data_IF_019875835184
#
_entry.id   IF_019875835184
#
_cell.length_a   1.000
_cell.length_b   1.000
_cell.length_c   1.000
_cell.angle_alpha   90.00
_cell.angle_beta   90.00
_cell.angle_gamma   90.00
#
_symmetry.space_group_name_H-M   'P 1'
#
loop_
_entity.id
_entity.type
_entity.pdbx_description
1 polymer ?
#
# COMPACT_ATOMS: atom_id res chain seq x y z
N UNK A 1 -11.79 12.77 6.00
CA UNK A 1 -11.65 11.65 6.08
C UNK A 1 -10.71 11.11 4.53
N UNK A 2 -10.65 10.05 5.35
CA UNK A 2 -9.44 8.90 4.24
C UNK A 2 -10.47 8.36 3.82
N UNK A 3 -9.48 8.26 2.57
CA UNK A 3 -10.53 6.89 1.65
C UNK A 3 -9.09 5.82 1.15
N UNK A 4 -9.41 4.38 0.92
CA UNK A 4 -8.33 3.44 0.96
C UNK A 4 -8.08 4.08 -0.72
N UNK A 5 -6.55 3.50 -0.93
CA UNK A 5 -6.15 4.18 -2.25
C UNK A 5 -6.26 2.85 -2.81
N UNK A 6 -6.67 2.70 -4.17
CA UNK A 6 -6.11 1.01 -4.45
C UNK A 6 -4.64 0.95 -4.85
N UNK A 7 -4.18 -0.45 -3.95
CA UNK A 7 -2.84 -0.52 -3.95
C UNK A 7 -2.66 -1.28 -5.15
N UNK A 8 -1.03 -1.47 -5.58
CA UNK A 8 -0.22 -2.14 -6.48
C UNK A 8 0.62 -2.99 -6.15
N UNK A 9 0.18 -4.41 -5.99
CA UNK A 9 0.56 -5.34 -5.87
C UNK A 9 1.09 -6.43 -6.80
N UNK A 10 0.98 -6.13 -8.36
CA UNK A 10 1.27 -6.95 -9.58
C UNK A 10 2.97 -6.37 -10.28
N UNK A 11 3.48 -5.71 -9.84
CA UNK A 11 4.81 -5.12 -10.38
C UNK A 11 5.54 -6.07 -10.87
N UNK A 12 6.12 -6.21 -12.14
CA UNK A 12 6.88 -7.10 -12.57
C UNK A 12 8.14 -6.97 -13.23
N UNK A 13 9.22 -8.04 -13.69
CA UNK A 13 9.96 -7.75 -13.96
C UNK A 13 10.37 -7.23 -15.17
N UNK A 14 8.94 -6.91 -15.96
CA UNK A 14 8.53 -5.95 -17.37
C UNK A 14 8.98 -4.30 -17.02
N UNK A 15 7.98 -4.62 -16.05
CA UNK A 15 7.94 -2.65 -15.56
C UNK A 15 9.21 -2.35 -15.31
N UNK A 16 10.07 -3.12 -14.62
CA UNK A 16 11.34 -2.62 -13.90
C UNK A 16 12.26 -2.68 -15.50
N UNK A 17 12.23 -3.46 -16.55
CA UNK A 17 12.61 -3.38 -17.90
C UNK A 17 12.00 -1.76 -18.89
N UNK A 18 11.10 -1.73 -18.41
CA UNK A 18 10.49 -0.33 -18.93
C UNK A 18 11.06 0.58 -18.83
N UNK A 19 11.49 1.02 -16.97
CA UNK A 19 12.22 1.94 -16.65
C UNK A 19 13.86 1.87 -17.29
N UNK A 20 13.87 0.71 -17.21
CA UNK A 20 15.38 0.93 -17.69
C UNK A 20 15.88 1.51 -19.31
N UNK A 21 14.47 1.06 -20.06
CA UNK A 21 14.99 1.48 -21.49
C UNK A 21 14.66 3.28 -21.27
N UNK A 22 13.56 3.45 -20.57
CA UNK A 22 13.16 4.60 -20.50
C UNK A 22 15.12 5.70 -19.87
N UNK A 23 15.40 5.20 -18.86
CA UNK A 23 16.95 5.57 -18.64
C UNK A 23 18.15 5.62 -19.51
N UNK A 24 18.24 4.16 -20.22
CA UNK A 24 19.31 3.87 -21.06
C UNK A 24 19.02 5.11 -22.18
N UNK A 25 17.60 5.16 -22.73
CA UNK A 25 17.15 6.32 -24.40
C UNK A 25 17.74 7.85 -23.68
N UNK A 26 17.44 7.96 -22.27
CA UNK A 26 17.64 9.56 -21.65
C UNK A 26 16.45 10.42 -22.33
N UNK A 27 15.98 11.56 -21.54
CA UNK A 27 15.10 12.16 -21.41
C UNK A 27 14.61 12.74 -23.06
N UNK A 28 15.85 13.25 -23.59
CA UNK A 28 15.87 14.00 -24.94
C UNK A 28 15.29 13.12 -26.06
N UNK A 29 15.93 11.59 -25.91
CA UNK A 29 15.53 10.95 -27.07
C UNK A 29 14.13 10.27 -26.87
N UNK A 30 13.15 10.60 -26.23
CA UNK A 30 11.69 10.05 -25.49
C UNK A 30 11.03 10.56 -26.32
N UNK A 31 10.12 9.70 -27.57
CA UNK A 31 9.19 10.57 -27.99
C UNK A 31 7.82 11.16 -26.82
N UNK A 32 7.16 12.52 -27.21
CA UNK A 32 6.01 12.52 -26.82
C UNK A 32 5.34 11.87 -25.76
N UNK A 33 4.44 10.50 -26.25
CA UNK A 33 4.32 9.65 -25.84
C UNK A 33 4.93 9.08 -24.51
N UNK A 34 6.13 8.70 -24.50
CA UNK A 34 6.75 8.02 -23.62
C UNK A 34 7.00 8.90 -22.71
N UNK A 35 7.69 10.33 -22.68
CA UNK A 35 7.22 11.50 -21.98
C UNK A 35 6.03 11.51 -20.94
N UNK A 36 5.08 11.52 -22.06
CA UNK A 36 3.64 11.50 -20.75
C UNK A 36 3.69 10.20 -19.88
N UNK A 37 3.95 9.05 -20.43
CA UNK A 37 4.33 7.43 -19.59
C UNK A 37 5.46 7.95 -18.50
N UNK A 38 5.90 8.62 -18.54
CA UNK A 38 7.58 8.65 -17.49
C UNK A 38 6.56 9.59 -16.63
N UNK A 39 6.15 11.09 -16.93
CA UNK A 39 5.96 12.16 -16.35
C UNK A 39 4.22 11.25 -15.50
N UNK A 40 3.29 10.80 -15.79
CA UNK A 40 2.27 10.21 -15.02
C UNK A 40 2.94 8.85 -13.79
N UNK A 41 3.92 8.48 -13.83
CA UNK A 41 4.90 7.73 -13.45
C UNK A 41 4.85 6.31 -13.11
N UNK A 42 5.97 5.64 -13.64
CA UNK A 42 5.83 4.09 -14.47
C UNK A 42 6.03 3.07 -13.14
N UNK A 43 4.94 1.83 -13.36
CA UNK A 43 4.20 0.85 -12.16
C UNK A 43 6.04 0.34 -12.00
N UNK A 44 7.13 0.26 -12.87
CA UNK A 44 8.50 -0.32 -12.35
C UNK A 44 9.29 0.36 -11.50
N UNK A 45 9.10 2.27 -11.15
CA UNK A 45 9.68 3.04 -10.38
C UNK A 45 8.67 3.17 -9.15
N UNK A 46 9.59 3.12 -8.28
CA UNK A 46 9.14 3.53 -6.91
C UNK A 46 8.75 5.59 -6.89
N UNK A 47 7.34 5.78 -7.11
CA UNK A 47 7.11 7.26 -7.20
C UNK A 47 6.90 7.65 -5.85
N UNK A 48 6.16 9.09 -6.11
CA UNK A 48 6.12 9.65 -4.97
C UNK A 48 4.62 9.23 -4.32
N UNK A 49 4.39 9.36 -5.71
CA UNK A 49 2.96 9.09 -5.77
C UNK A 49 2.36 7.35 -5.05
N UNK A 50 3.31 6.32 -5.61
CA UNK A 50 2.90 5.30 -4.64
C UNK A 50 3.61 5.52 -2.97
N UNK A 51 4.47 6.27 -2.84
CA UNK A 51 5.01 6.25 -1.16
C UNK A 51 3.51 7.03 -0.84
N UNK A 52 3.14 8.07 -1.00
CA UNK A 52 1.77 8.55 -0.75
C UNK A 52 0.47 7.77 -0.64
N UNK A 53 0.13 6.89 -1.41
CA UNK A 53 -0.83 6.14 -1.53
C UNK A 53 -0.40 4.95 -0.16
N UNK A 54 0.29 4.28 0.02
CA UNK A 54 1.17 3.92 0.68
C UNK A 54 0.93 3.99 1.98
N UNK A 55 1.44 5.32 2.79
CA UNK A 55 1.39 6.00 3.92
C UNK A 55 -0.21 6.32 4.38
N UNK A 56 -0.86 7.24 2.89
CA UNK A 56 -2.53 7.02 2.95
C UNK A 56 -3.02 5.85 3.52
N UNK A 57 -3.06 4.42 3.04
CA UNK A 57 -3.07 3.35 3.35
C UNK A 57 -2.71 2.69 4.97
N UNK A 58 -1.73 3.23 4.69
CA UNK A 58 -1.22 3.22 6.41
C UNK A 58 -1.86 3.38 7.60
N UNK A 59 -2.15 5.13 7.17
CA UNK A 59 -2.72 5.74 8.15
C UNK A 59 -4.34 5.35 8.27
N UNK A 60 -4.73 4.99 7.54
CA UNK A 60 -6.39 4.86 7.29
C UNK A 60 -5.99 3.59 8.46
N UNK A 61 -5.41 2.71 8.13
CA UNK A 61 -6.10 1.30 8.53
C UNK A 61 -5.13 1.44 10.63
N UNK A 62 -4.19 2.06 10.72
CA UNK A 62 -3.83 2.58 11.64
C UNK A 62 -5.03 3.57 12.49
N UNK A 63 -5.94 3.98 12.09
CA UNK A 63 -6.90 4.70 12.61
C UNK A 63 -8.27 4.04 12.62
N UNK A 64 -8.48 2.88 11.97
CA UNK A 64 -9.43 1.65 11.96
C UNK A 64 -9.26 1.14 13.06
N UNK A 65 -7.74 0.49 13.28
CA UNK A 65 -7.50 -0.62 14.44
C UNK A 65 -6.62 0.09 15.60
N UNK A 66 -6.94 1.57 15.69
CA UNK A 66 -6.90 2.28 16.95
C UNK A 66 -5.20 2.02 17.61
N UNK A 67 -4.69 1.94 16.49
CA UNK A 67 -2.94 1.51 16.32
C UNK A 67 -2.34 3.07 17.28
N UNK A 68 -2.63 4.15 16.28
CA UNK A 68 -2.11 5.40 16.82
C UNK A 68 -0.70 5.50 16.26
N UNK A 69 -0.47 4.48 15.29
CA UNK A 69 0.60 5.00 14.73
C UNK A 69 1.16 6.59 14.36
N UNK A 70 2.51 6.89 13.79
CA UNK A 70 2.73 8.25 13.85
C UNK A 70 3.33 8.01 12.37
N UNK A 71 2.47 8.33 10.95
CA UNK A 71 2.70 7.79 9.70
C UNK A 71 3.18 9.41 9.31
N UNK A 72 4.68 9.74 9.06
CA UNK A 72 5.42 10.65 8.51
C UNK A 72 4.43 11.21 7.04
N UNK A 73 4.64 12.50 6.99
CA UNK A 73 4.52 12.63 5.39
C UNK A 73 5.53 12.43 4.55
N UNK A 74 5.43 12.15 3.14
CA UNK A 74 6.48 11.63 2.43
C UNK A 74 7.33 12.63 2.21
N UNK A 75 8.36 12.71 2.59
CA UNK A 75 9.82 13.49 2.26
C UNK A 75 10.04 13.61 0.71
N UNK A 76 10.52 15.11 0.64
CA UNK A 76 11.15 14.87 -0.81
C UNK A 76 12.12 14.27 -1.37
N UNK A 77 13.23 14.00 -0.32
CA UNK A 77 14.11 12.75 -0.30
C UNK A 77 13.89 12.13 0.65
N UNK A 78 13.23 10.75 0.12
CA UNK A 78 13.23 9.68 0.94
C UNK A 78 14.26 9.03 1.59
N UNK A 79 14.43 8.68 3.22
CA UNK A 79 15.49 8.22 3.73
C UNK A 79 15.20 7.01 4.12
N UNK A 80 16.63 6.06 4.44
CA UNK A 80 16.42 4.54 4.81
C UNK A 80 15.48 4.70 6.37
N UNK A 81 15.78 5.96 6.72
CA UNK A 81 14.21 6.01 8.21
C UNK A 81 13.09 5.78 7.72
N UNK A 82 12.70 6.66 6.30
CA UNK A 82 11.73 6.53 6.10
C UNK A 82 10.80 5.36 5.55
N UNK A 83 11.74 4.32 4.59
CA UNK A 83 11.26 3.48 4.64
C UNK A 83 11.37 2.45 5.45
N UNK A 84 12.39 2.62 6.66
CA UNK A 84 12.03 1.80 7.71
C UNK A 84 10.98 1.88 9.02
N UNK A 85 10.44 2.69 8.53
CA UNK A 85 9.23 3.71 9.24
C UNK A 85 7.79 2.69 8.45
N UNK A 86 8.20 2.91 7.56
CA UNK A 86 7.07 1.80 6.34
C UNK A 86 6.46 -0.04 6.84
N UNK A 87 7.79 -0.14 6.60
CA UNK A 87 8.19 -1.50 7.53
C UNK A 87 7.30 -2.02 8.66
N UNK A 88 7.97 -1.17 9.81
CA UNK A 88 7.42 -1.21 11.09
C UNK A 88 5.78 -0.98 11.03
N UNK A 89 5.47 0.21 10.52
CA UNK A 89 4.14 0.09 10.43
C UNK A 89 3.47 -1.27 9.54
N UNK A 90 3.82 -1.49 8.80
CA UNK A 90 3.32 -2.95 8.29
C UNK A 90 3.01 -3.66 8.77
N UNK A 91 4.13 -4.38 8.98
CA UNK A 91 4.92 -5.33 10.53
C UNK A 91 3.44 -5.29 11.60
N UNK A 92 3.57 -3.93 12.08
CA UNK A 92 2.46 -3.70 13.53
C UNK A 92 1.25 -4.41 12.64
N UNK A 93 0.62 -3.69 12.00
CA UNK A 93 -0.42 -3.43 10.74
C UNK A 93 -1.21 -5.26 10.94
N UNK A 94 0.09 -5.96 10.20
CA UNK A 94 0.24 -7.63 9.73
C UNK A 94 -0.39 -8.33 11.40
N UNK A 95 0.18 -8.08 12.17
CA UNK A 95 0.20 -8.24 14.00
C UNK A 95 -0.89 -8.22 14.63
N UNK A 96 -1.76 -7.05 13.74
CA UNK A 96 -2.73 -6.46 15.20
C UNK A 96 -4.31 -6.66 14.39
N UNK A 97 -4.16 -7.55 13.19
CA UNK A 97 -5.89 -8.01 12.79
C UNK A 97 -5.33 -9.61 12.05
N UNK A 98 -6.92 -9.81 11.58
CA UNK A 98 -6.38 -10.89 10.80
C UNK A 98 -6.00 -10.81 9.31
N UNK A 99 -5.49 -11.80 9.10
CA UNK A 99 -4.94 -11.91 7.59
C UNK A 99 -5.52 -13.29 6.75
N UNK A 100 -5.27 -13.63 5.58
CA UNK A 100 -5.38 -14.77 5.08
C UNK A 100 -4.20 -15.77 4.97
N UNK A 101 -4.29 -17.29 5.04
CA UNK A 101 -3.07 -17.68 5.22
C UNK A 101 -2.28 -17.60 4.01
N UNK A 102 -2.63 -16.48 2.80
CA UNK A 102 -1.86 -16.68 1.65
C UNK A 102 -0.92 -15.51 1.90
N UNK A 103 -1.13 -14.32 2.63
CA UNK A 103 -0.62 -12.96 3.02
C UNK A 103 0.18 -13.41 2.97
N UNK A 104 1.47 -12.59 2.33
CA UNK A 104 2.59 -12.84 2.53
C UNK A 104 3.44 -12.15 4.14
N UNK A 105 4.66 -12.50 4.22
CA UNK A 105 5.42 -11.98 5.26
C UNK A 105 5.30 -10.87 5.08
N UNK A 106 6.16 -9.97 6.47
CA UNK A 106 6.89 -8.77 5.87
C UNK A 106 8.38 -9.06 5.63
N UNK A 107 8.27 -8.74 4.02
CA UNK A 107 10.06 -8.44 3.51
C UNK A 107 10.58 -8.48 4.36
N UNK A 108 12.10 -8.90 4.16
CA UNK A 108 13.58 -8.60 4.51
C UNK A 108 13.73 -6.71 4.11
N UNK A 109 14.39 -6.10 5.37
CA UNK A 109 14.71 -4.79 4.65
C UNK A 109 16.22 -4.85 3.84
N UNK A 110 16.86 -4.30 2.96
CA UNK A 110 15.76 -2.69 3.02
C UNK A 110 15.00 -3.30 2.11
N UNK A 111 13.89 -2.41 1.82
CA UNK A 111 12.58 -2.32 0.99
C UNK A 111 13.33 -1.96 -0.45
N UNK A 112 13.81 -2.67 -1.05
CA UNK A 112 15.05 -2.16 -2.87
C UNK A 112 14.57 -3.09 -3.54
N UNK A 113 13.38 -3.90 -3.72
CA UNK A 113 12.82 -4.59 -4.91
C UNK A 113 11.53 -4.02 -5.16
N UNK A 114 11.14 -4.63 -6.23
CA UNK A 114 9.90 -4.55 -7.07
C UNK A 114 8.61 -5.83 -6.15
N UNK A 115 9.13 -6.65 -5.50
CA UNK A 115 8.16 -7.60 -4.58
C UNK A 115 7.96 -7.61 -3.45
N UNK A 116 9.08 -6.94 -3.18
CA UNK A 116 9.26 -6.07 -1.57
C UNK A 116 7.80 -5.51 -1.61
N UNK A 117 7.70 -4.52 -2.32
CA UNK A 117 7.02 -3.34 -2.62
C UNK A 117 5.23 -3.85 -2.90
N UNK A 118 5.60 -4.95 -3.81
CA UNK A 118 4.15 -5.66 -4.35
C UNK A 118 3.89 -6.77 -2.68
N UNK A 119 4.67 -6.79 -2.07
CA UNK A 119 4.23 -7.45 -0.59
C UNK A 119 3.61 -6.81 0.41
N UNK A 120 4.64 -5.30 0.52
CA UNK A 120 4.14 -4.52 1.40
C UNK A 120 2.51 -4.28 0.84
N UNK A 121 2.44 -3.53 -0.21
CA UNK A 121 1.06 -3.79 -0.59
C UNK A 121 -0.35 -4.76 -0.90
N UNK A 122 0.20 -5.42 -0.31
CA UNK A 122 -0.37 -6.56 -0.44
C UNK A 122 -0.91 -7.18 0.96
N UNK A 123 0.04 -7.33 1.94
CA UNK A 123 -0.51 -7.27 3.23
C UNK A 123 -1.56 -6.27 3.43
N UNK A 124 -1.09 -4.72 3.20
CA UNK A 124 -2.46 -4.03 3.45
C UNK A 124 -3.70 -4.28 3.22
N UNK A 125 -3.39 -4.57 1.54
CA UNK A 125 -4.76 -4.98 0.81
C UNK A 125 -5.61 -6.14 1.48
N UNK A 126 -4.99 -7.13 2.50
CA UNK A 126 -5.38 -8.64 2.76
C UNK A 126 -6.41 -7.93 4.13
N UNK A 127 -5.48 -7.44 4.94
CA UNK A 127 -5.98 -6.66 5.92
C UNK A 127 -7.13 -5.69 5.63
N UNK A 128 -7.29 -4.97 5.06
CA UNK A 128 -8.77 -3.83 4.34
C UNK A 128 -9.48 -4.64 4.44
N UNK A 129 -9.49 -5.94 3.16
CA UNK A 129 -10.39 -6.66 2.69
C UNK A 129 -10.85 -7.45 3.81
N UNK A 130 -10.40 -7.76 4.53
CA UNK A 130 -10.46 -8.45 5.74
C UNK A 130 -11.34 -7.70 6.50
N UNK A 131 -11.05 -6.63 7.03
CA UNK A 131 -11.72 -5.74 8.04
C UNK A 131 -13.04 -5.24 6.99
N UNK A 132 -13.01 -4.51 6.01
CA UNK A 132 -14.22 -4.27 4.87
C UNK A 132 -15.28 -5.46 4.72
N UNK A 133 -14.95 -6.74 4.64
CA UNK A 133 -15.87 -7.81 4.38
C UNK A 133 -16.62 -8.18 5.78
N UNK A 134 -16.00 -7.52 6.90
CA UNK A 134 -16.45 -8.24 8.65
C UNK A 134 -17.19 -6.87 8.91
N UNK A 135 -17.04 -5.62 8.40
CA UNK A 135 -17.92 -4.25 8.43
C UNK A 135 -19.00 -4.22 7.69
N UNK A 136 -18.82 -4.94 6.36
CA UNK A 136 -20.39 -4.81 5.55
C UNK A 136 -20.98 -6.40 6.07
N UNK A 137 -20.24 -7.56 6.81
CA UNK A 137 -20.92 -8.45 7.43
C UNK A 137 -22.17 -7.85 8.52
N UNK A 138 -21.65 -7.15 9.17
CA UNK A 138 -22.27 -6.17 10.43
C UNK A 138 -23.32 -5.20 10.05
N UNK A 139 -22.37 -4.35 9.29
CA UNK A 139 -23.31 -3.53 8.78
C UNK A 139 -24.26 -3.13 7.50
N UNK A 140 -24.21 -4.00 6.50
CA UNK A 140 -25.03 -4.42 5.30
C UNK A 140 -25.70 -5.39 5.49
N UNK A 141 -26.07 -6.11 6.85
CA UNK A 141 -26.93 -6.96 6.99
C UNK A 141 -27.92 -6.58 7.40
N UNK A 142 -29.44 -7.29 7.27
CA UNK A 142 -30.99 -6.84 8.23
C UNK A 142 -30.50 -6.66 9.39
N UNK A 143 -30.77 -5.86 10.30
CA UNK A 143 -30.72 -6.33 12.10
C UNK A 143 -32.76 -6.09 12.21
N UNK A 144 -32.56 -7.34 13.02
CA UNK A 144 -34.00 -7.51 13.44
C UNK A 144 -33.76 -7.31 14.82
N UNK A 145 -35.23 -6.60 15.24
CA UNK A 145 -35.39 -6.26 16.77
C UNK A 145 -34.41 -7.64 17.60
N UNK A 146 -33.80 -7.17 18.51
CA UNK A 146 -32.90 -7.93 19.77
C UNK A 146 -31.77 -8.60 19.04
N UNK A 147 -31.42 -7.80 17.47
CA UNK A 147 -30.05 -8.74 17.34
C UNK A 147 -29.05 -7.99 17.86
N UNK A 148 -28.07 -8.40 17.84
CA UNK A 148 -26.77 -7.52 18.56
C UNK A 148 -25.68 -7.83 17.77
N UNK A 149 -25.14 -6.90 17.26
CA UNK A 149 -24.56 -6.48 16.49
C UNK A 149 -22.89 -6.09 17.50
N UNK A 150 -21.62 -6.62 16.93
CA UNK A 150 -20.49 -5.37 17.89
C UNK A 150 -19.92 -4.08 17.36
N UNK A 151 -20.54 -4.05 16.27
CA UNK A 151 -19.89 -2.72 15.57
C UNK A 151 -21.14 -1.43 16.17
N UNK A 152 -21.89 -1.97 16.84
CA UNK A 152 -22.72 -0.92 17.10
C UNK A 152 -22.72 -0.63 18.78
N UNK A 153 -21.60 -1.26 19.33
CA UNK A 153 -21.38 -1.13 20.71
C UNK A 153 -20.33 0.26 21.05
#
# INVERSE_FOLDING_TARGET
MLLWKQPVTDRSENDVKRVLEFLQKGWQSLSESEKNEWNSGLKGSLNTSDLERVQNNIQLLSDVLELGLNVSLVPEVPTSSFYDEIWQHTEQIRGAYMIHNTTPEVPERPLNTFEKWNDIEQILSDVYGILLNNFNYYCGNEIYAGEETGLLL
#
